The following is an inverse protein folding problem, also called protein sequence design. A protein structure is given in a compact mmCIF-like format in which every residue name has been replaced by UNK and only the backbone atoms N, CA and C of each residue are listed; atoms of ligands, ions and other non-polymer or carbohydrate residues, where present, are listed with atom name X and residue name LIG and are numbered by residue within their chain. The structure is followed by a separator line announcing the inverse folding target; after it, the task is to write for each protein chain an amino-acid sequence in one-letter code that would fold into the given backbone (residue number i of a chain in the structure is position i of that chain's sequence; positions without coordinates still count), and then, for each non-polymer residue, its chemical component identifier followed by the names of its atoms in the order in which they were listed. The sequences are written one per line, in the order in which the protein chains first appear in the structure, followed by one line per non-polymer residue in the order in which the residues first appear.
data_IF_087001950465
#
_entry.id   IF_087001950465
#
_cell.length_a   1.000
_cell.length_b   1.000
_cell.length_c   1.000
_cell.angle_alpha   90.00
_cell.angle_beta   90.00
_cell.angle_gamma   90.00
#
_symmetry.space_group_name_H-M   'P 1'
#
loop_
_entity.id
_entity.type
_entity.pdbx_description
1 polymer ?
#
# COMPACT_ATOMS: atom_id res chain seq x y z
N UNK A 1 0.46 6.63 7.78
CA UNK A 1 0.50 6.02 6.72
C UNK A 1 2.04 6.83 5.62
N UNK A 2 2.94 5.55 5.14
CA UNK A 2 3.89 6.24 3.95
C UNK A 2 3.55 7.51 3.33
N UNK A 3 2.30 7.10 2.45
CA UNK A 3 2.04 7.83 1.98
C UNK A 3 1.16 9.20 1.96
N UNK A 4 0.98 9.27 3.82
CA UNK A 4 0.84 10.58 4.83
C UNK A 4 -1.01 10.77 4.09
N UNK A 5 -1.70 9.78 3.78
CA UNK A 5 -3.44 10.43 3.30
C UNK A 5 -3.91 9.17 3.65
N UNK A 6 -5.15 9.23 3.90
CA UNK A 6 -6.19 7.87 4.21
C UNK A 6 -6.83 7.68 3.14
N UNK A 7 -6.84 6.72 2.57
CA UNK A 7 -7.59 6.68 0.97
C UNK A 7 -8.76 6.94 1.39
N UNK A 8 -9.78 7.02 0.10
CA UNK A 8 -11.03 7.13 0.08
C UNK A 8 -11.72 5.81 -0.60
N UNK A 9 -12.59 5.28 -0.32
CA UNK A 9 -12.96 4.12 -1.72
C UNK A 9 -13.28 4.11 -2.65
N UNK A 10 -12.84 5.47 -3.64
CA UNK A 10 -12.75 5.76 -5.12
C UNK A 10 -11.33 5.40 -5.35
N UNK A 11 -9.93 5.48 -4.55
CA UNK A 11 -8.74 5.31 -4.59
C UNK A 11 -8.70 3.94 -4.70
N UNK A 12 -9.23 3.07 -4.36
CA UNK A 12 -8.91 1.55 -4.34
C UNK A 12 -9.51 0.88 -5.87
N UNK A 13 -10.26 1.95 -6.77
CA UNK A 13 -10.78 1.29 -7.55
C UNK A 13 -9.79 1.05 -9.01
N UNK A 14 -8.88 1.69 -8.78
CA UNK A 14 -7.87 1.76 -10.47
C UNK A 14 -7.23 0.78 -10.24
N UNK A 15 -6.58 -0.33 -9.86
CA UNK A 15 -6.10 -1.38 -9.54
C UNK A 15 -6.94 -2.41 -10.62
N UNK A 16 -8.74 -2.24 -10.09
CA UNK A 16 -9.36 -3.37 -10.93
C UNK A 16 -9.52 -2.74 -11.89
N UNK A 17 -9.63 -1.26 -12.18
CA UNK A 17 -9.92 -0.79 -13.58
C UNK A 17 -8.39 -1.50 -14.59
N UNK A 18 -7.22 -0.97 -14.05
CA UNK A 18 -6.09 -1.66 -14.77
C UNK A 18 -6.18 -3.47 -14.87
N UNK A 19 -6.49 -4.06 -14.21
CA UNK A 19 -6.24 -5.67 -14.07
C UNK A 19 -7.82 -5.64 -15.25
N UNK A 20 -8.87 -5.44 -15.25
CA UNK A 20 -9.71 -5.16 -16.45
C UNK A 20 -9.40 -5.09 -17.59
N UNK A 21 -8.69 -3.59 -17.69
CA UNK A 21 -8.32 -3.63 -19.10
C UNK A 21 -7.50 -4.48 -19.66
N UNK A 22 -8.09 -4.64 -21.20
CA UNK A 22 -7.38 -5.55 -21.96
C UNK A 22 -6.14 -5.28 -22.67
N UNK A 23 -6.25 -3.87 -22.63
CA UNK A 23 -4.99 -2.99 -23.27
C UNK A 23 -4.18 -2.92 -22.57
N UNK A 24 -4.11 -2.48 -20.97
CA UNK A 24 -3.22 -2.35 -20.04
C UNK A 24 -2.58 -3.52 -19.16
N UNK A 25 -3.47 -4.75 -19.29
CA UNK A 25 -2.94 -5.77 -18.48
C UNK A 25 -2.35 -7.18 -19.58
N UNK A 26 -1.98 -7.13 -20.79
CA UNK A 26 -1.56 -7.97 -21.14
C UNK A 26 -0.84 -8.95 -20.79
N UNK A 27 0.22 -8.54 -19.66
CA UNK A 27 1.14 -9.48 -19.47
C UNK A 27 0.99 -9.63 -18.01
N UNK A 28 0.07 -9.37 -17.40
CA UNK A 28 0.29 -9.36 -15.80
C UNK A 28 -0.94 -10.66 -16.20
N UNK A 29 -0.11 -11.86 -15.26
CA UNK A 29 -1.07 -12.71 -14.49
C UNK A 29 -0.37 -13.41 -13.95
N UNK A 30 -1.12 -13.93 -12.72
CA UNK A 30 -0.96 -14.31 -11.31
C UNK A 30 -0.16 -13.44 -10.00
N UNK A 31 -0.55 -11.99 -10.63
CA UNK A 31 0.09 -11.14 -9.81
C UNK A 31 -0.69 -10.39 -8.81
N UNK A 32 0.02 -9.87 -7.91
CA UNK A 32 -0.95 -9.87 -6.58
C UNK A 32 -0.33 -8.08 -6.68
N UNK A 33 -1.22 -7.07 -6.44
CA UNK A 33 -1.10 -5.52 -6.42
C UNK A 33 -1.61 -4.81 -5.30
N UNK A 34 -0.04 -4.54 -4.38
CA UNK A 34 -0.49 -3.85 -3.06
C UNK A 34 -1.18 -2.13 -3.39
N UNK A 35 -1.88 -2.25 -2.41
CA UNK A 35 -2.34 -1.05 -2.16
C UNK A 35 -2.64 -0.36 -1.12
N UNK A 36 -1.90 -0.76 0.17
CA UNK A 36 -2.13 -0.24 1.28
C UNK A 36 -1.23 1.17 1.93
N UNK A 37 -1.24 1.98 1.17
CA UNK A 37 -0.45 3.29 1.21
C UNK A 37 0.62 3.22 1.57
N UNK A 38 1.55 2.16 1.66
CA UNK A 38 3.02 1.78 2.06
C UNK A 38 2.91 1.09 3.76
N UNK A 39 1.98 0.44 4.16
CA UNK A 39 1.79 -0.29 4.99
C UNK A 39 3.04 -1.26 5.18
N UNK A 40 3.01 -2.13 3.75
CA UNK A 40 4.18 -3.35 3.83
C UNK A 40 5.80 -2.64 3.89
N UNK A 41 6.06 -1.72 3.67
CA UNK A 41 7.35 -0.72 3.85
C UNK A 41 7.55 0.25 4.85
N UNK A 42 6.35 0.35 5.93
CA UNK A 42 6.50 1.25 7.12
C UNK A 42 7.47 0.37 7.90
N UNK A 43 8.80 0.42 7.82
CA UNK A 43 9.83 0.60 8.58
C UNK A 43 9.83 0.52 9.78
N UNK A 44 9.66 0.03 10.78
CA UNK A 44 9.16 0.00 12.42
C UNK A 44 10.82 0.34 13.14
N UNK A 45 10.42 1.58 13.57
CA UNK A 45 11.50 2.12 14.34
C UNK A 45 11.61 1.37 15.78
N UNK A 46 12.55 0.75 16.00
CA UNK A 46 12.73 0.41 17.53
C UNK A 46 12.05 1.64 18.33
N UNK A 47 11.15 1.45 18.99
CA UNK A 47 10.68 2.45 20.04
C UNK A 47 11.70 2.45 20.85
N UNK A 48 12.57 3.97 21.00
CA UNK A 48 13.67 4.56 21.98
C UNK A 48 13.16 3.71 23.22
N UNK A 49 13.62 2.75 23.97
CA UNK A 49 13.41 2.06 25.22
C UNK A 49 13.82 2.37 26.28
N UNK A 50 14.37 3.57 26.44
CA UNK A 50 14.79 4.74 27.43
C UNK A 50 13.58 5.30 27.94
N UNK A 51 12.30 5.15 27.39
CA UNK A 51 11.18 5.69 28.27
C UNK A 51 10.52 5.22 29.63
N UNK A 52 11.44 4.43 29.93
CA UNK A 52 11.29 3.67 31.39
C UNK A 52 11.98 3.45 32.31
N UNK A 53 13.33 4.39 32.61
CA UNK A 53 14.28 4.77 32.96
C UNK A 53 13.80 6.18 34.32
N UNK A 54 12.96 6.82 34.68
CA UNK A 54 12.43 7.58 35.50
C UNK A 54 11.95 7.10 36.84
#
# INVERSE_FOLDING_TARGET
MPLKFLPEPEDMSGSYVLLASRQNNRPLSGVFINADCGLGILGLRQANVDFFDA
#
